data_IF_627499151233
#
_entry.id   IF_627499151233
#
_cell.length_a   1.000
_cell.length_b   1.000
_cell.length_c   1.000
_cell.angle_alpha   90.00
_cell.angle_beta   90.00
_cell.angle_gamma   90.00
#
_symmetry.space_group_name_H-M   'P 1'
#
loop_
_entity.id
_entity.type
_entity.pdbx_description
1 polymer ?
#
# COMPACT_ATOMS: atom_id res chain seq x y z
N UNK A 1 -9.84 0.83 23.49
CA UNK A 1 -10.23 2.10 22.16
C UNK A 1 -9.76 0.87 21.20
N UNK A 2 -11.09 1.27 20.62
CA UNK A 2 -11.26 0.31 19.23
C UNK A 2 -10.96 1.47 18.08
N UNK A 3 -9.29 0.44 18.18
CA UNK A 3 -8.83 1.27 16.59
C UNK A 3 -9.34 0.83 15.52
N UNK A 4 -9.81 1.85 14.57
CA UNK A 4 -10.59 1.86 13.52
C UNK A 4 -9.62 0.62 12.81
N UNK A 5 -10.17 -0.06 11.81
CA UNK A 5 -9.69 -1.40 10.85
C UNK A 5 -9.13 -0.54 9.83
N UNK A 6 -7.94 -0.89 9.28
CA UNK A 6 -7.53 -0.65 7.98
C UNK A 6 -8.67 -0.88 6.86
N UNK A 7 -8.62 0.01 6.06
CA UNK A 7 -9.83 0.05 5.01
C UNK A 7 -9.34 -1.80 4.51
N UNK A 8 -10.38 -2.40 3.04
CA UNK A 8 -10.01 -3.60 2.64
C UNK A 8 -8.88 -3.43 1.92
N UNK A 9 -8.52 -2.62 0.86
CA UNK A 9 -7.73 -2.39 0.00
C UNK A 9 -6.08 -2.21 1.54
N UNK A 10 -6.26 -1.53 1.79
CA UNK A 10 -5.01 -1.05 3.01
C UNK A 10 -4.51 -2.59 3.52
N UNK A 11 -5.91 -3.65 4.09
CA UNK A 11 -5.81 -4.97 4.87
C UNK A 11 -5.04 -5.67 4.08
N UNK A 12 -5.19 -5.68 2.68
CA UNK A 12 -4.46 -6.51 1.71
C UNK A 12 -3.05 -5.99 1.76
N UNK A 13 -2.82 -5.14 1.22
CA UNK A 13 -1.41 -4.15 1.61
C UNK A 13 -0.43 -4.99 2.65
N UNK A 14 -1.19 -4.71 4.05
CA UNK A 14 -0.60 -4.73 4.89
C UNK A 14 -0.37 -6.66 5.40
N UNK A 15 -0.90 -7.32 5.02
CA UNK A 15 -0.77 -8.87 4.62
C UNK A 15 0.17 -9.05 3.41
N UNK A 16 0.46 -8.15 2.52
CA UNK A 16 1.18 -9.12 1.19
C UNK A 16 0.10 -9.18 0.65
N UNK A 17 -0.94 -9.44 0.44
CA UNK A 17 -1.85 -10.61 -0.14
C UNK A 17 -1.94 -9.79 -1.76
N UNK A 18 -1.43 -10.17 -2.30
CA UNK A 18 -1.13 -9.77 -3.75
C UNK A 18 -2.65 -9.73 -4.55
N UNK A 19 -3.10 -10.69 -4.77
CA UNK A 19 -4.10 -11.63 -5.36
C UNK A 19 -5.32 -10.65 -4.73
N UNK A 20 -6.28 -10.52 -3.43
CA UNK A 20 -6.83 -10.07 -2.83
C UNK A 20 -6.88 -8.31 -3.40
N UNK A 21 -5.44 -7.67 -3.29
CA UNK A 21 -4.86 -6.48 -3.68
C UNK A 21 -5.50 -5.88 -5.49
N UNK A 22 -5.50 -6.97 -6.25
CA UNK A 22 -5.56 -6.72 -7.53
C UNK A 22 -7.21 -7.17 -7.55
N UNK A 23 -7.87 -7.84 -7.15
CA UNK A 23 -9.11 -7.96 -6.91
C UNK A 23 -10.16 -7.13 -6.72
N UNK A 24 -9.70 -6.02 -5.79
CA UNK A 24 -10.13 -4.77 -5.02
C UNK A 24 -10.10 -3.77 -6.48
N UNK A 25 -8.28 -4.05 -6.16
CA UNK A 25 -8.44 -3.02 -7.30
C UNK A 25 -8.99 -2.80 -8.43
N UNK A 26 -9.46 -4.42 -9.29
CA UNK A 26 -10.13 -4.53 -10.58
C UNK A 26 -11.43 -4.52 -10.24
N UNK A 27 -11.93 -4.35 -9.03
CA UNK A 27 -13.13 -4.03 -8.62
C UNK A 27 -14.02 -2.64 -8.51
N UNK A 28 -12.64 -1.53 -8.53
CA UNK A 28 -13.14 -0.33 -8.59
C UNK A 28 -12.38 0.22 -7.32
N UNK A 29 -11.68 -0.23 -5.88
CA UNK A 29 -11.26 0.76 -5.42
C UNK A 29 -10.17 1.53 -5.98
N UNK A 30 -10.20 2.89 -5.02
CA UNK A 30 -9.43 4.18 -5.63
C UNK A 30 -7.90 3.53 -5.32
N UNK A 31 -6.99 3.41 -6.25
CA UNK A 31 -5.63 3.20 -6.05
C UNK A 31 -4.97 4.28 -5.44
N UNK A 32 -5.32 5.25 -4.88
CA UNK A 32 -4.85 6.70 -4.36
C UNK A 32 -5.71 6.91 -2.79
N UNK A 33 -6.84 5.61 -2.53
CA UNK A 33 -7.35 5.60 -1.54
C UNK A 33 -5.99 5.38 -0.18
N UNK A 34 -6.54 6.71 1.07
CA UNK A 34 -6.04 6.91 2.03
C UNK A 34 -6.70 6.62 3.17
N UNK A 35 -6.09 5.92 3.87
CA UNK A 35 -6.66 5.59 5.27
C UNK A 35 -5.43 5.74 6.58
N UNK A 36 -5.74 6.37 7.77
CA UNK A 36 -4.86 7.31 8.50
C UNK A 36 -3.76 7.81 7.94
N UNK A 37 -4.23 8.58 6.73
CA UNK A 37 -3.44 9.83 6.06
C UNK A 37 -2.45 9.27 4.99
N UNK A 38 -2.44 7.35 5.12
CA UNK A 38 -1.17 6.97 4.35
C UNK A 38 -1.92 6.68 2.92
N UNK A 39 -1.44 6.65 1.71
CA UNK A 39 -2.01 6.32 0.38
C UNK A 39 -1.49 4.79 0.17
N UNK A 40 -2.49 3.95 -0.59
CA UNK A 40 -1.77 2.85 -0.66
C UNK A 40 -0.66 2.59 -1.31
N UNK A 41 0.02 3.98 -2.10
CA UNK A 41 1.78 3.40 -2.52
C UNK A 41 2.14 3.62 -1.54
N UNK A 42 2.41 4.70 -0.28
CA UNK A 42 2.84 4.89 0.63
C UNK A 42 3.12 3.43 1.65
N UNK A 43 1.84 3.10 1.63
CA UNK A 43 1.51 2.19 2.63
C UNK A 43 2.27 0.68 1.73
N UNK A 44 2.48 -0.08 0.66
CA UNK A 44 2.80 -0.43 -0.13
C UNK A 44 4.33 -0.64 0.16
N UNK A 45 5.10 0.51 0.12
CA UNK A 45 6.48 1.25 0.58
C UNK A 45 7.07 0.77 1.27
N UNK A 46 6.18 1.19 2.85
CA UNK A 46 6.43 0.74 4.27
C UNK A 46 6.26 -0.89 4.13
N UNK A 47 5.54 -1.38 4.27
CA UNK A 47 5.18 -2.80 4.22
C UNK A 47 6.57 -3.47 3.72
N UNK A 48 6.68 -3.23 2.00
CA UNK A 48 7.83 -4.22 1.58
C UNK A 48 9.30 -3.19 2.31
N UNK A 49 9.37 -2.26 2.76
CA UNK A 49 10.78 -1.82 3.15
C UNK A 49 10.44 -2.45 4.62
N UNK A 50 9.88 -2.53 5.38
CA UNK A 50 9.50 -3.06 6.55
C UNK A 50 9.97 -4.75 6.57
N UNK A 51 9.02 -5.80 5.52
CA UNK A 51 9.18 -6.57 5.55
C UNK A 51 10.88 -7.31 5.10
N UNK A 52 11.66 -6.45 3.95
CA UNK A 52 12.79 -6.70 3.60
C UNK A 52 13.77 -6.53 5.35
N UNK A 53 13.53 -5.52 5.78
CA UNK A 53 14.44 -5.24 7.20
C UNK A 53 13.84 -6.17 8.07
N UNK A 54 13.30 -6.72 8.89
CA UNK A 54 12.69 -7.87 9.39
C UNK A 54 13.41 -9.38 8.92
N UNK A 55 13.13 -9.38 7.84
CA UNK A 55 13.06 -11.03 7.13
C UNK A 55 14.58 -11.41 6.73
N UNK A 56 15.28 -10.13 6.62
CA UNK A 56 16.80 -10.36 5.90
C UNK A 56 16.75 -10.45 4.26
N UNK A 57 15.88 -10.91 4.15
CA UNK A 57 15.41 -11.26 2.28
C UNK A 57 15.61 -9.70 1.46
N UNK A 58 15.86 -10.00 0.09
CA UNK A 58 15.75 -9.06 -0.40
C UNK A 58 14.70 -8.44 -0.96
N UNK A 59 14.68 -7.08 -0.61
CA UNK A 59 13.10 -6.44 -1.09
C UNK A 59 12.99 -6.46 -2.06
N UNK A 60 11.33 -6.76 -2.39
CA UNK A 60 10.77 -6.94 -3.27
C UNK A 60 9.97 -5.93 -3.03
N UNK A 61 9.59 -5.54 -4.44
CA UNK A 61 8.23 -4.25 -4.95
C UNK A 61 7.11 -4.68 -5.60
N UNK A 62 6.58 -5.78 -5.43
CA UNK A 62 5.52 -6.35 -5.81
C UNK A 62 3.80 -5.39 -5.46
N UNK A 63 3.93 -5.42 -3.85
CA UNK A 63 2.81 -4.88 -3.86
C UNK A 63 3.09 -2.86 -4.71
N UNK A 64 3.97 -2.16 -4.22
CA UNK A 64 4.15 -1.14 -5.13
C UNK A 64 4.05 -1.50 -6.75
N UNK A 65 4.57 -1.98 -7.70
CA UNK A 65 4.08 -2.24 -8.78
C UNK A 65 2.77 -2.58 -8.69
N UNK A 66 2.10 -3.11 -8.32
CA UNK A 66 0.86 -3.35 -8.34
C UNK A 66 -0.12 -2.21 -8.35
N UNK A 67 0.29 -1.58 -7.47
CA UNK A 67 -0.57 -0.34 -7.03
C UNK A 67 -0.55 0.76 -8.02
N UNK A 68 0.98 0.79 -8.28
CA UNK A 68 1.27 1.99 -9.56
C UNK A 68 0.68 1.56 -11.02
N UNK A 69 0.85 0.39 -11.02
CA UNK A 69 -0.03 -0.44 -12.53
C UNK A 69 -1.59 0.42 -12.47
N UNK A 70 -2.19 -0.09 -11.58
CA UNK A 70 -3.87 0.38 -11.02
C UNK A 70 -3.38 1.88 -11.35
N UNK A 71 -2.59 3.13 -11.08
CA UNK A 71 -3.01 4.57 -11.15
C UNK A 71 -2.34 4.96 -10.49
N UNK A 72 -2.08 4.68 -8.70
CA UNK A 72 -1.48 5.39 -7.85
C UNK A 72 -0.35 6.61 -7.94
N UNK A 73 -0.70 7.76 -7.97
CA UNK A 73 0.09 8.85 -8.14
C UNK A 73 1.11 9.10 -7.49
N UNK A 74 2.28 8.45 -7.76
CA UNK A 74 3.67 8.85 -6.80
C UNK A 74 4.11 10.42 -6.39
N UNK A 75 3.14 11.61 -6.59
CA UNK A 75 3.21 12.80 -6.26
C UNK A 75 2.35 12.89 -5.08
N UNK A 76 1.48 12.03 -4.69
CA UNK A 76 0.39 12.45 -3.53
C UNK A 76 1.03 12.03 -2.49
N UNK A 77 1.07 13.29 -1.37
CA UNK A 77 1.47 13.28 -0.53
C UNK A 77 0.64 12.15 0.64
N UNK A 78 1.33 11.22 1.54
CA UNK A 78 1.25 10.49 2.64
C UNK A 78 1.71 10.86 3.61
N UNK A 79 1.41 10.22 4.59
CA UNK A 79 1.48 10.23 6.09
C UNK A 79 2.99 11.38 6.10
N UNK A 80 2.56 12.26 6.89
CA UNK A 80 3.97 13.17 7.44
C UNK A 80 3.88 14.03 6.62
N UNK A 81 3.19 14.41 5.51
CA UNK A 81 3.42 14.91 4.04
C UNK A 81 4.57 15.13 2.98
N UNK A 82 4.61 13.28 2.85
CA UNK A 82 6.01 13.01 2.39
C UNK A 82 5.44 12.50 0.88
N UNK A 83 6.03 12.53 -0.01
CA UNK A 83 5.67 12.13 -1.34
C UNK A 83 6.58 10.85 -1.47
N UNK A 84 5.98 10.12 -2.12
CA UNK A 84 6.85 8.48 -2.92
C UNK A 84 8.10 8.62 -3.25
N UNK A 85 8.28 10.44 -4.33
CA UNK A 85 9.06 10.73 -5.03
C UNK A 85 9.75 11.93 -4.27
#
# INVERSE_FOLDING_TARGET
>A
MDVEPWTLVHQAVENCDYEELSVLLDAGADPNEKCFEITLLGHAIEVEGDSALQSGCRLHGALTAIVLAYGADPNLESYGGQTPI
#
